data_IF_792876412168
#
_entry.id   IF_792876412168
#
_cell.length_a   1.000
_cell.length_b   1.000
_cell.length_c   1.000
_cell.angle_alpha   90.00
_cell.angle_beta   90.00
_cell.angle_gamma   90.00
#
_symmetry.space_group_name_H-M   'P 1'
#
loop_
_entity.id
_entity.type
_entity.pdbx_description
1 polymer ?
#
# COMPACT_ATOMS: atom_id res chain seq x y z
N UNK A 1 -18.40 -34.73 31.80
CA UNK A 1 -17.55 -33.41 31.60
C UNK A 1 -17.22 -32.95 30.02
N UNK A 2 -18.20 -31.60 30.46
CA UNK A 2 -18.15 -30.89 28.94
C UNK A 2 -17.54 -30.00 28.50
N UNK A 3 -16.45 -30.60 27.74
CA UNK A 3 -15.39 -29.85 27.08
C UNK A 3 -15.85 -28.49 26.74
N UNK A 4 -15.34 -26.95 27.96
CA UNK A 4 -15.58 -26.16 26.95
C UNK A 4 -14.40 -25.37 26.06
N UNK A 5 -14.71 -25.61 25.21
CA UNK A 5 -13.42 -24.86 24.17
C UNK A 5 -14.36 -23.06 23.91
N UNK A 6 -13.09 -22.63 24.29
CA UNK A 6 -13.62 -21.46 24.59
C UNK A 6 -13.41 -20.84 22.86
N UNK A 7 -14.78 -19.97 22.34
CA UNK A 7 -14.91 -20.12 21.09
C UNK A 7 -13.91 -18.99 20.26
N UNK A 8 -12.88 -19.31 19.56
CA UNK A 8 -12.13 -18.63 18.74
C UNK A 8 -13.35 -17.49 18.34
N UNK A 9 -13.03 -16.64 18.73
CA UNK A 9 -13.54 -14.81 18.53
C UNK A 9 -13.36 -15.06 17.14
N UNK A 10 -13.41 -14.84 16.30
CA UNK A 10 -13.23 -14.39 14.59
C UNK A 10 -13.05 -12.99 14.95
N UNK A 11 -11.69 -12.37 14.06
CA UNK A 11 -11.70 -10.85 14.49
C UNK A 11 -12.08 -9.93 14.06
N UNK A 12 -12.99 -9.31 14.97
CA UNK A 12 -14.54 -8.28 15.12
C UNK A 12 -14.52 -7.81 13.78
N UNK A 13 -15.69 -7.88 12.89
CA UNK A 13 -15.97 -6.87 12.36
C UNK A 13 -15.31 -5.45 12.41
N UNK A 14 -15.04 -4.90 13.77
CA UNK A 14 -14.47 -3.42 14.26
C UNK A 14 -12.99 -3.56 13.43
N UNK A 15 -12.15 -4.56 13.33
CA UNK A 15 -10.79 -4.77 13.43
C UNK A 15 -10.45 -4.45 11.85
N UNK A 16 -11.29 -5.15 11.26
CA UNK A 16 -11.78 -5.22 9.33
C UNK A 16 -12.09 -3.80 9.17
N UNK A 17 -13.01 -2.96 10.36
CA UNK A 17 -13.44 -1.29 9.43
C UNK A 17 -12.22 -0.60 9.90
N UNK A 18 -11.55 -0.75 11.29
CA UNK A 18 -10.52 0.13 11.68
C UNK A 18 -9.07 -0.25 10.65
N UNK A 19 -9.16 -1.35 10.03
CA UNK A 19 -8.07 -1.62 8.70
C UNK A 19 -8.21 -0.87 7.96
N UNK A 20 -9.49 -0.69 7.14
CA UNK A 20 -10.03 -0.19 5.81
C UNK A 20 -9.73 1.15 6.29
N UNK A 21 -10.11 1.92 7.16
CA UNK A 21 -10.11 3.03 7.43
C UNK A 21 -8.57 3.34 8.20
N UNK A 22 -7.52 2.92 8.01
CA UNK A 22 -6.57 3.00 8.35
C UNK A 22 -5.88 3.05 6.76
N UNK A 23 -6.04 2.20 5.78
CA UNK A 23 -5.71 1.72 4.16
C UNK A 23 -6.82 3.32 3.71
N UNK A 24 -7.69 3.28 3.92
CA UNK A 24 -8.31 4.73 2.85
C UNK A 24 -7.61 5.86 3.25
N UNK A 25 -7.05 6.25 5.06
CA UNK A 25 -6.57 7.48 5.53
C UNK A 25 -4.94 7.69 4.76
N UNK A 26 -4.65 6.46 4.82
CA UNK A 26 -3.10 6.52 4.11
C UNK A 26 -2.76 6.61 2.64
N UNK A 27 -3.91 5.96 1.67
CA UNK A 27 -4.08 5.95 0.67
C UNK A 27 -4.91 7.91 0.05
N UNK A 28 -5.50 8.39 0.59
CA UNK A 28 -5.82 9.58 0.34
C UNK A 28 -5.71 10.48 0.78
N UNK A 29 -4.31 10.27 1.83
CA UNK A 29 -3.65 11.61 2.51
C UNK A 29 -2.30 11.53 2.09
N UNK A 30 -1.52 10.57 1.83
CA UNK A 30 0.14 10.23 2.07
C UNK A 30 0.31 9.71 0.50
N UNK A 31 -0.66 9.58 -0.43
CA UNK A 31 -0.13 8.93 -1.79
C UNK A 31 0.22 10.33 -3.08
N UNK A 32 0.85 10.31 -3.85
CA UNK A 32 0.91 11.01 -4.72
C UNK A 32 1.37 10.61 -6.03
N UNK A 33 0.80 11.31 -6.95
CA UNK A 33 1.39 10.84 -8.50
C UNK A 33 2.75 10.89 -8.81
N UNK A 34 3.73 10.29 -9.59
CA UNK A 34 4.99 10.43 -9.49
C UNK A 34 5.58 11.39 -10.90
N UNK A 35 5.88 12.46 -10.48
CA UNK A 35 6.10 13.58 -11.47
C UNK A 35 4.68 14.37 -12.05
N UNK A 36 3.96 13.93 -11.47
CA UNK A 36 2.02 14.24 -11.98
C UNK A 36 1.74 13.54 -13.15
N UNK A 37 2.36 12.46 -13.50
CA UNK A 37 2.75 11.30 -14.19
C UNK A 37 1.06 10.24 -14.08
N UNK A 38 -0.28 10.17 -14.80
CA UNK A 38 -1.61 9.49 -14.48
C UNK A 38 -1.23 7.94 -14.58
N UNK A 39 -1.62 7.04 -13.72
CA UNK A 39 -1.67 6.21 -13.40
C UNK A 39 -0.37 5.25 -12.31
N UNK A 40 0.26 6.64 -11.72
CA UNK A 40 1.58 6.54 -11.62
C UNK A 40 1.04 6.44 -9.73
N UNK A 41 1.95 5.82 -8.90
CA UNK A 41 1.44 6.55 -7.31
C UNK A 41 2.35 6.15 -6.33
N UNK A 42 3.27 6.83 -5.38
CA UNK A 42 3.78 6.19 -4.24
C UNK A 42 3.65 6.89 -3.18
N UNK A 43 4.05 6.71 -2.03
CA UNK A 43 3.45 7.06 -0.97
C UNK A 43 4.21 7.89 -0.50
N UNK A 44 4.26 9.20 0.40
CA UNK A 44 4.85 9.98 0.76
C UNK A 44 5.64 9.59 2.12
N UNK A 45 6.93 9.96 2.29
CA UNK A 45 8.12 9.76 3.49
C UNK A 45 8.06 10.81 4.66
N UNK A 46 8.04 11.88 4.06
CA UNK A 46 8.21 13.05 4.73
C UNK A 46 6.90 13.48 5.79
N UNK A 47 7.14 13.43 6.72
CA UNK A 47 6.06 14.80 7.26
C UNK A 47 6.76 16.27 8.22
N UNK A 48 6.58 17.25 7.66
CA UNK A 48 5.15 17.66 6.99
C UNK A 48 5.35 17.44 5.30
N UNK A 49 4.38 17.27 4.46
CA UNK A 49 4.73 16.90 2.95
C UNK A 49 5.81 17.82 2.65
N UNK A 50 6.57 18.00 1.20
CA UNK A 50 7.16 18.55 0.80
C UNK A 50 5.83 19.48 -0.34
N UNK A 51 6.59 20.46 -0.82
CA UNK A 51 5.33 21.00 -1.53
C UNK A 51 5.96 21.69 -2.56
N UNK A 52 5.32 21.91 -3.58
CA UNK A 52 6.03 22.55 -4.67
C UNK A 52 6.90 21.50 -5.55
N UNK A 53 7.94 22.39 -6.37
CA UNK A 53 8.94 21.29 -7.44
C UNK A 53 9.95 20.40 -6.05
N UNK A 54 9.75 20.84 -4.70
CA UNK A 54 10.67 20.25 -3.72
C UNK A 54 10.00 18.49 -3.63
N UNK A 55 8.37 18.63 -3.98
CA UNK A 55 7.94 17.31 -3.45
C UNK A 55 8.36 16.65 -4.80
N UNK A 56 8.61 17.04 -5.91
CA UNK A 56 9.10 16.10 -7.20
C UNK A 56 10.27 15.57 -7.10
N UNK A 57 11.40 15.82 -5.82
CA UNK A 57 12.98 15.68 -5.46
C UNK A 57 12.70 14.62 -4.16
N UNK A 58 11.78 14.65 -3.41
CA UNK A 58 11.70 14.26 -2.14
C UNK A 58 11.88 13.05 -1.70
N UNK A 59 12.37 12.49 -0.77
CA UNK A 59 13.25 11.16 -0.86
C UNK A 59 12.08 10.29 -0.74
N UNK A 60 12.10 9.41 -1.36
CA UNK A 60 10.64 8.21 -1.83
C UNK A 60 10.98 6.94 -1.19
N UNK A 61 12.28 6.41 -0.57
CA UNK A 61 12.55 5.23 0.13
C UNK A 61 12.04 3.92 -0.76
N UNK A 62 12.90 3.23 -1.78
CA UNK A 62 12.37 2.31 -2.41
C UNK A 62 11.69 1.00 -1.32
N UNK A 63 11.91 0.29 -0.41
CA UNK A 63 11.91 -0.52 0.36
C UNK A 63 10.55 -0.04 1.01
N UNK A 64 10.16 1.38 1.59
CA UNK A 64 8.76 1.47 1.53
C UNK A 64 8.08 1.67 0.80
N UNK A 65 7.92 1.58 -0.55
CA UNK A 65 6.79 1.50 -1.59
C UNK A 65 6.61 0.34 -1.45
N UNK A 66 7.81 -0.43 -1.30
CA UNK A 66 7.23 -1.97 -1.44
C UNK A 66 6.47 -2.16 -0.16
N UNK A 67 6.60 -2.10 0.73
CA UNK A 67 5.94 -2.60 2.14
C UNK A 67 4.30 -1.81 2.19
N UNK A 68 4.19 -0.69 1.49
CA UNK A 68 3.03 -0.06 1.54
C UNK A 68 2.41 -0.61 0.06
N UNK A 69 2.99 -1.60 -1.04
CA UNK A 69 2.53 -1.84 -2.09
C UNK A 69 1.75 -3.46 -1.07
N UNK A 70 2.55 -4.29 -0.25
CA UNK A 70 2.57 -5.04 0.46
C UNK A 70 0.72 -4.78 1.09
N UNK A 71 0.74 -4.14 2.01
CA UNK A 71 -0.39 -3.03 3.01
C UNK A 71 -1.70 -3.08 1.55
N UNK A 72 -1.33 -2.35 0.76
CA UNK A 72 -2.79 -2.29 -0.54
C UNK A 72 -3.18 -3.82 -1.07
N UNK A 73 -2.02 -5.06 -1.15
CA UNK A 73 -2.63 -6.29 -1.35
C UNK A 73 -3.07 -6.75 -1.03
N UNK A 74 -2.93 -6.92 0.80
CA UNK A 74 -3.31 -7.43 2.11
C UNK A 74 -4.83 -6.84 1.98
N UNK A 75 -5.16 -5.44 2.09
CA UNK A 75 -6.33 -5.00 1.91
C UNK A 75 -7.37 -5.26 0.55
N UNK A 76 -6.47 -5.61 -0.31
CA UNK A 76 -7.40 -6.01 -1.45
C UNK A 76 -8.03 -7.82 -0.84
N UNK A 77 -7.08 -8.66 -0.76
CA UNK A 77 -7.59 -9.48 -0.33
C UNK A 77 -8.28 -9.88 1.12
N UNK A 78 -8.27 -8.43 1.80
CA UNK A 78 -9.18 -8.82 2.71
C UNK A 78 -10.89 -8.27 2.16
N UNK A 79 -10.54 -7.53 1.00
CA UNK A 79 -12.32 -7.07 0.43
C UNK A 79 -12.41 -8.67 -0.64
N UNK A 80 -11.68 -9.30 -0.84
CA UNK A 80 -12.33 -10.39 -1.89
C UNK A 80 -12.77 -11.12 -0.85
N UNK A 81 -12.22 -11.63 0.28
CA UNK A 81 -13.07 -12.54 1.78
C UNK A 81 -13.96 -11.94 2.21
N UNK A 82 -14.47 -10.67 2.15
CA UNK A 82 -15.29 -9.90 2.52
C UNK A 82 -16.64 -9.96 1.67
N UNK A 83 -16.40 -10.36 0.31
CA UNK A 83 -17.47 -10.38 -1.08
C UNK A 83 -17.34 -8.38 -1.64
N UNK A 84 -16.41 -7.79 -1.28
CA UNK A 84 -16.72 -6.63 -1.56
C UNK A 84 -16.05 -6.37 -2.85
N UNK A 85 -16.16 -6.74 -4.13
CA UNK A 85 -15.57 -6.86 -5.43
C UNK A 85 -15.10 -5.42 -5.97
N UNK A 86 -16.05 -4.11 -5.58
CA UNK A 86 -15.50 -3.14 -6.05
C UNK A 86 -14.63 -2.81 -5.27
N UNK A 87 -14.16 -2.51 -4.28
CA UNK A 87 -12.98 -2.42 -3.18
C UNK A 87 -11.47 -3.03 -3.64
N UNK A 88 -12.17 -4.36 -3.87
CA UNK A 88 -10.94 -5.60 -4.54
C UNK A 88 -10.32 -4.88 -5.90
N UNK A 89 -11.54 -4.74 -6.46
CA UNK A 89 -11.03 -4.13 -7.90
C UNK A 89 -10.02 -2.32 -7.28
N UNK A 90 -10.71 -1.51 -6.61
CA UNK A 90 -10.23 -0.67 -6.29
C UNK A 90 -8.39 -0.73 -6.19
N UNK A 91 -8.21 -1.53 -4.91
CA UNK A 91 -7.13 -2.27 -4.63
C UNK A 91 -6.21 -2.38 -5.36
N UNK A 92 -6.54 -3.53 -6.27
CA UNK A 92 -5.28 -3.91 -7.46
C UNK A 92 -5.25 -2.71 -8.32
N UNK A 93 -6.20 -1.56 -8.51
CA UNK A 93 -5.89 -0.47 -9.29
C UNK A 93 -4.48 -0.19 -9.02
N UNK A 94 -4.72 0.61 -7.36
CA UNK A 94 -3.99 1.01 -6.67
C UNK A 94 -2.37 0.66 -6.64
N UNK A 95 -2.16 -0.97 -6.26
CA UNK A 95 -1.40 -1.62 -6.69
C UNK A 95 -0.66 -1.63 -7.32
N UNK A 96 -1.00 -1.95 -8.82
CA UNK A 96 -0.52 -1.56 -10.41
C UNK A 96 -0.31 -0.07 -10.65
N UNK A 97 -0.65 1.23 -9.42
CA UNK A 97 -0.20 2.01 -9.93
C UNK A 97 0.98 2.81 -8.96
N UNK A 98 0.70 1.50 -8.12
CA UNK A 98 2.07 1.72 -7.00
C UNK A 98 2.90 1.11 -7.66
N UNK A 99 2.98 0.26 -8.10
CA UNK A 99 4.11 -0.69 -9.23
C UNK A 99 4.96 0.26 -10.73
N UNK A 100 4.00 0.85 -11.37
CA UNK A 100 4.55 2.13 -12.13
C UNK A 100 4.81 3.14 -11.38
N UNK A 101 4.35 3.33 -10.12
CA UNK A 101 5.13 4.49 -9.90
C UNK A 101 6.43 3.73 -9.09
N UNK A 102 6.99 3.12 -8.71
CA UNK A 102 7.86 2.52 -8.56
C UNK A 102 9.31 3.05 -9.33
N UNK A 103 8.81 1.81 -10.64
CA UNK A 103 9.49 2.06 -11.86
C UNK A 103 9.55 3.25 -12.42
N UNK A 104 8.74 4.47 -12.67
CA UNK A 104 9.03 5.48 -13.10
C UNK A 104 9.52 6.38 -12.52
N UNK A 105 9.80 6.34 -11.18
CA UNK A 105 10.59 6.91 -10.46
C UNK A 105 12.13 6.66 -10.38
N UNK A 106 11.94 5.16 -10.46
CA UNK A 106 13.37 4.86 -10.23
C UNK A 106 14.00 4.26 -11.59
N UNK A 107 13.35 4.52 -12.86
CA UNK A 107 13.92 4.26 -13.74
C UNK A 107 13.80 2.65 -14.52
N UNK A 108 13.13 2.00 -13.75
CA UNK A 108 13.05 0.49 -13.84
C UNK A 108 12.92 0.02 -12.39
N UNK A 109 13.13 -1.44 -12.14
CA UNK A 109 12.80 -1.95 -11.31
C UNK A 109 14.44 -2.02 -10.11
N UNK A 110 15.83 -2.11 -10.97
CA UNK A 110 16.91 -2.23 -10.47
C UNK A 110 17.10 -1.15 -9.54
N UNK A 111 17.67 -1.66 -8.26
CA UNK A 111 18.10 -0.79 -7.50
C UNK A 111 19.55 -0.94 -6.53
N UNK A 112 20.12 -0.08 -6.30
CA UNK A 112 21.87 -0.70 -5.29
C UNK A 112 21.90 -1.34 -4.38
N UNK A 113 20.36 -1.52 -3.78
CA UNK A 113 20.37 -2.28 -2.48
C UNK A 113 19.49 -3.28 -2.93
N UNK A 114 20.23 -4.53 -2.71
CA UNK A 114 19.84 -5.93 -3.11
C UNK A 114 18.63 -6.56 -2.48
N UNK A 115 18.94 -5.84 -0.64
CA UNK A 115 17.54 -6.38 -0.06
C UNK A 115 16.10 -5.50 -0.50
N UNK A 116 16.24 -4.18 -0.98
CA UNK A 116 15.20 -3.32 -1.56
C UNK A 116 14.51 -3.81 -2.63
N UNK A 117 15.15 -4.58 -3.76
CA UNK A 117 14.72 -5.48 -5.14
C UNK A 117 13.88 -6.58 -4.15
N UNK A 118 14.44 -7.50 -3.16
CA UNK A 118 13.80 -8.74 -2.52
C UNK A 118 13.00 -8.19 -1.79
N UNK A 119 12.66 -7.11 -1.37
CA UNK A 119 11.14 -6.21 -0.27
C UNK A 119 9.95 -6.38 -1.67
N UNK A 120 10.28 -5.59 -3.01
CA UNK A 120 9.97 -5.82 -3.66
C UNK A 120 9.01 -7.12 -4.35
N UNK A 121 10.13 -7.61 -4.45
CA UNK A 121 9.61 -9.50 -5.49
C UNK A 121 8.87 -10.32 -4.47
N UNK A 122 8.64 -9.73 -3.08
CA UNK A 122 7.88 -10.85 -1.94
C UNK A 122 6.48 -10.01 -2.23
N UNK A 123 6.53 -8.98 -2.12
CA UNK A 123 5.51 -8.17 -1.88
C UNK A 123 4.37 -8.47 -3.48
#
# INVERSE_FOLDING_TARGET
>A
MTSNHPSETVPSAEHAQRASRAADSILSRYTRRVFGVPGTLLGAVQMPESRGLGARFAEWHYWWQAHLLDCIIDAGERAVREGDTEQAQNMLATARSVVRGIHTRNLGFANDFYDDMAWLALA
#
